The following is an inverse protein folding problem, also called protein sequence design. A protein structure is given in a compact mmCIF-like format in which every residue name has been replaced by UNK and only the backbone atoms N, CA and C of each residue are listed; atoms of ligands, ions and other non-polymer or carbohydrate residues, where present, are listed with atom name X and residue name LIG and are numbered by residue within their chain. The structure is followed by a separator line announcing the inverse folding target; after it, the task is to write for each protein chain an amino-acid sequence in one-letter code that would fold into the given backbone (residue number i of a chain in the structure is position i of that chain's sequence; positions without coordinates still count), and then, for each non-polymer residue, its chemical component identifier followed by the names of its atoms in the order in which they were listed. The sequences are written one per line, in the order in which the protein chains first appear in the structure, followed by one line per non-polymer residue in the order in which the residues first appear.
data_IF_188238459656
#
_entry.id   IF_188238459656
#
_cell.length_a   1.000
_cell.length_b   1.000
_cell.length_c   1.000
_cell.angle_alpha   90.00
_cell.angle_beta   90.00
_cell.angle_gamma   90.00
#
_symmetry.space_group_name_H-M   'P 1'
#
loop_
_entity.id
_entity.type
_entity.pdbx_description
1 polymer ?
#
# COMPACT_ATOMS: atom_id res chain seq x y z
N UNK A 1 24.81 -25.31 -16.35
CA UNK A 1 23.01 -24.77 -16.26
C UNK A 1 23.31 -23.20 -16.04
N UNK A 2 22.87 -22.95 -17.36
CA UNK A 2 22.73 -21.70 -17.75
C UNK A 2 21.77 -20.73 -17.75
N UNK A 3 21.44 -19.95 -16.53
CA UNK A 3 20.18 -19.20 -16.50
C UNK A 3 19.98 -18.00 -17.45
N UNK A 4 19.44 -18.07 -18.20
CA UNK A 4 18.66 -17.33 -19.01
C UNK A 4 17.49 -16.29 -18.34
N UNK A 5 18.33 -15.67 -17.92
CA UNK A 5 17.65 -14.79 -17.42
C UNK A 5 17.12 -13.08 -18.13
N UNK A 6 17.46 -13.36 -19.65
CA UNK A 6 16.70 -12.35 -20.39
C UNK A 6 16.79 -13.01 -21.38
N UNK A 7 15.60 -13.58 -22.13
CA UNK A 7 15.15 -13.87 -23.18
C UNK A 7 13.80 -12.45 -23.50
N UNK A 8 14.09 -11.90 -24.73
CA UNK A 8 13.51 -10.48 -24.91
C UNK A 8 12.19 -10.57 -24.85
N UNK A 9 11.96 -9.22 -23.95
CA UNK A 9 10.76 -9.32 -23.65
C UNK A 9 9.92 -8.68 -24.84
N UNK A 10 9.03 -10.15 -25.69
CA UNK A 10 8.95 -9.87 -26.93
C UNK A 10 7.65 -8.48 -26.84
N UNK A 11 7.13 -7.54 -27.64
CA UNK A 11 6.24 -6.75 -27.91
C UNK A 11 5.23 -7.07 -27.90
N UNK A 12 5.21 -8.62 -28.68
CA UNK A 12 4.01 -9.00 -28.41
C UNK A 12 3.48 -9.25 -27.31
N UNK A 13 3.91 -10.09 -26.27
CA UNK A 13 4.07 -10.28 -24.73
C UNK A 13 3.16 -9.27 -24.17
N UNK A 14 3.73 -8.00 -24.52
CA UNK A 14 3.17 -6.53 -23.91
C UNK A 14 1.81 -6.36 -24.43
N UNK A 15 2.14 -6.23 -25.25
CA UNK A 15 0.54 -6.48 -26.13
C UNK A 15 -0.23 -7.28 -26.02
N UNK A 16 0.20 -8.21 -24.94
CA UNK A 16 -1.43 -9.55 -24.72
C UNK A 16 -1.46 -9.18 -24.11
N UNK A 17 -0.32 -8.62 -22.94
CA UNK A 17 -0.45 -8.58 -21.37
C UNK A 17 -1.56 -6.95 -21.88
N UNK A 18 -1.38 -6.09 -22.10
CA UNK A 18 -2.25 -4.76 -22.22
C UNK A 18 -3.15 -5.56 -22.74
N UNK A 19 -3.70 -6.39 -23.42
CA UNK A 19 -4.88 -6.92 -24.34
C UNK A 19 -5.70 -7.64 -23.47
N UNK A 20 -5.26 -8.10 -22.29
CA UNK A 20 -5.95 -9.11 -21.23
C UNK A 20 -6.46 -8.28 -19.71
N UNK A 21 -5.97 -6.80 -20.08
CA UNK A 21 -6.58 -6.20 -18.71
C UNK A 21 -8.06 -5.74 -19.39
N UNK A 22 -9.06 -6.23 -18.57
CA UNK A 22 -10.49 -6.18 -18.62
C UNK A 22 -10.42 -4.84 -17.71
N UNK A 23 -10.83 -3.94 -18.30
CA UNK A 23 -11.16 -2.38 -18.00
C UNK A 23 -12.99 -2.29 -17.31
N UNK A 24 -13.33 -3.19 -16.88
CA UNK A 24 -14.98 -3.40 -16.78
C UNK A 24 -15.24 -3.01 -15.09
N UNK A 25 -14.32 -2.01 -14.59
CA UNK A 25 -14.25 -1.64 -13.36
C UNK A 25 -16.08 -0.90 -13.01
N UNK A 26 -16.76 -1.10 -12.06
CA UNK A 26 -17.40 0.03 -12.30
C UNK A 26 -17.36 1.84 -11.66
N UNK A 27 -17.95 2.45 -11.89
CA UNK A 27 -17.78 3.66 -11.79
C UNK A 27 -17.21 4.30 -10.47
N UNK A 28 -18.15 3.41 -9.30
CA UNK A 28 -17.42 3.39 -8.10
C UNK A 28 -16.33 2.99 -7.49
N UNK A 29 -15.81 1.84 -8.35
CA UNK A 29 -14.40 1.42 -8.47
C UNK A 29 -12.87 2.25 -8.28
N UNK A 30 -13.78 3.07 -10.17
CA UNK A 30 -12.94 3.94 -10.63
C UNK A 30 -12.42 5.16 -9.88
N UNK A 31 -13.73 5.73 -9.58
CA UNK A 31 -13.39 7.00 -8.62
C UNK A 31 -12.45 6.24 -7.19
N UNK A 32 -13.06 5.32 -6.76
CA UNK A 32 -11.95 4.67 -5.23
C UNK A 32 -10.89 4.39 -5.80
N UNK A 33 -10.13 3.85 -7.02
CA UNK A 33 -8.80 4.34 -7.45
C UNK A 33 -8.04 5.25 -8.18
N UNK A 34 -9.06 6.24 -8.55
CA UNK A 34 -8.33 7.64 -9.13
C UNK A 34 -8.26 8.54 -7.12
N UNK A 35 -9.01 8.38 -6.42
CA UNK A 35 -8.88 8.90 -5.19
C UNK A 35 -7.76 8.28 -4.40
N UNK A 36 -7.61 6.71 -4.20
CA UNK A 36 -6.24 6.39 -3.53
C UNK A 36 -5.18 7.08 -4.63
N UNK A 37 -4.47 6.85 -5.60
CA UNK A 37 -4.21 7.37 -6.43
C UNK A 37 -3.57 8.79 -5.73
N UNK A 38 -4.51 9.52 -5.91
CA UNK A 38 -4.32 11.24 -5.45
C UNK A 38 -4.07 11.26 -4.09
N UNK A 39 -4.38 10.12 -3.13
CA UNK A 39 -4.31 10.18 -2.12
C UNK A 39 -2.33 10.33 -1.88
N UNK A 40 -1.88 9.35 -2.50
CA UNK A 40 -0.51 8.57 -2.35
C UNK A 40 0.36 9.83 -3.15
N UNK A 41 -0.34 10.73 -4.12
CA UNK A 41 0.93 11.73 -4.70
C UNK A 41 0.87 13.40 -3.39
N UNK A 42 -0.78 13.26 -3.33
CA UNK A 42 -0.61 14.25 -2.04
C UNK A 42 -0.15 14.24 -0.97
N UNK A 43 0.27 13.16 -0.39
CA UNK A 43 1.11 12.68 0.74
C UNK A 43 2.71 12.93 0.06
N UNK A 44 2.81 12.59 -0.86
CA UNK A 44 4.55 12.62 -1.08
C UNK A 44 4.65 13.93 -1.24
N UNK A 45 3.65 15.25 -1.28
CA UNK A 45 3.65 16.79 -1.22
C UNK A 45 3.59 16.91 0.21
N UNK A 46 3.25 15.95 1.49
CA UNK A 46 2.96 16.22 2.53
C UNK A 46 1.46 17.27 2.56
N UNK A 47 0.83 17.72 2.10
CA UNK A 47 -0.66 18.02 1.64
C UNK A 47 -1.32 17.30 2.05
N UNK A 48 -2.20 17.99 3.50
CA UNK A 48 -3.41 17.37 4.46
C UNK A 48 -4.59 16.82 3.41
N UNK A 49 -4.65 17.47 2.59
CA UNK A 49 -5.60 17.18 2.15
C UNK A 49 -5.72 15.46 1.10
N UNK A 50 -4.76 14.65 1.42
CA UNK A 50 -4.33 13.48 1.10
C UNK A 50 -5.18 12.18 2.20
N UNK A 51 -5.35 13.25 3.53
CA UNK A 51 -6.21 12.39 4.17
C UNK A 51 -7.79 12.27 3.56
N UNK A 52 -8.25 13.48 3.31
CA UNK A 52 -9.28 13.45 2.44
C UNK A 52 -9.55 12.68 1.69
N UNK A 53 -8.44 12.63 0.42
CA UNK A 53 -8.82 11.79 -0.75
C UNK A 53 -8.46 10.10 0.12
N UNK A 54 -7.87 9.86 0.67
CA UNK A 54 -7.62 8.98 1.46
C UNK A 54 -9.06 8.07 2.12
N UNK A 55 -9.41 8.89 2.77
CA UNK A 55 -10.92 8.57 3.90
C UNK A 55 -12.10 8.50 2.66
N UNK A 56 -12.51 9.26 1.96
CA UNK A 56 -13.44 9.33 0.69
C UNK A 56 -13.34 7.96 -0.30
N UNK A 57 -11.85 7.56 -0.56
CA UNK A 57 -11.38 6.37 -1.16
C UNK A 57 -11.89 4.69 -0.79
N UNK A 58 -11.10 5.06 0.47
CA UNK A 58 -11.63 3.93 1.41
C UNK A 58 -13.17 3.62 1.76
N UNK A 59 -13.51 4.81 2.08
CA UNK A 59 -15.55 4.91 2.11
C UNK A 59 -15.82 3.81 1.57
N UNK A 60 -15.33 4.06 0.21
CA UNK A 60 -16.23 3.80 -1.27
C UNK A 60 -15.71 2.06 -1.31
N UNK A 61 -14.85 1.82 -1.03
CA UNK A 61 -13.81 0.35 -0.77
C UNK A 61 -14.44 -0.50 0.31
N UNK A 62 -14.74 0.32 1.15
CA UNK A 62 -15.94 -0.59 2.25
C UNK A 62 -17.58 -0.44 1.87
N UNK A 63 -17.71 0.17 0.78
CA UNK A 63 -19.18 -0.28 0.45
C UNK A 63 -18.41 -1.67 -0.74
N UNK A 64 -17.63 -0.96 -1.41
CA UNK A 64 -17.41 -2.24 -2.32
C UNK A 64 -17.09 -3.50 -2.14
N UNK A 65 -16.60 -3.52 -0.98
CA UNK A 65 -16.15 -5.49 0.26
C UNK A 65 -16.86 -5.58 0.77
N UNK A 66 -17.53 -4.75 1.34
CA UNK A 66 -18.86 -5.31 1.91
C UNK A 66 -20.21 -5.88 0.73
N UNK A 67 -20.55 -5.02 -0.10
CA UNK A 67 -21.31 -5.67 -1.29
C UNK A 67 -20.57 -6.98 -1.74
N UNK A 68 -19.66 -7.32 -1.87
CA UNK A 68 -18.79 -8.07 -2.55
C UNK A 68 -18.78 -9.39 -1.49
N UNK A 69 -19.28 -9.41 0.05
CA UNK A 69 -19.13 -10.40 1.07
C UNK A 69 -17.44 -10.17 1.20
N UNK A 70 -16.61 -9.60 1.18
CA UNK A 70 -15.28 -9.33 1.56
C UNK A 70 -15.39 -8.92 2.53
N UNK A 71 -15.35 -9.79 3.64
CA UNK A 71 -16.01 -9.12 5.41
C UNK A 71 -14.24 -8.96 5.90
N UNK A 72 -13.13 -9.66 5.63
CA UNK A 72 -12.11 -9.27 6.39
C UNK A 72 -11.52 -8.02 5.53
N UNK A 73 -11.73 -8.07 4.49
CA UNK A 73 -11.21 -6.71 3.68
C UNK A 73 -11.81 -5.50 3.93
N UNK A 74 -13.13 -5.53 4.63
CA UNK A 74 -13.81 -4.42 4.89
C UNK A 74 -13.37 -4.21 6.06
N UNK A 75 -12.86 -5.13 7.10
CA UNK A 75 -12.71 -4.97 8.25
C UNK A 75 -11.18 -3.92 8.26
N UNK A 76 -10.63 -4.27 7.39
CA UNK A 76 -8.81 -3.57 6.95
C UNK A 76 -9.60 -2.03 6.65
N UNK A 77 -10.21 -1.85 5.61
CA UNK A 77 -10.92 -1.02 4.93
C UNK A 77 -11.14 0.06 6.49
N UNK A 78 -12.23 -0.25 7.39
CA UNK A 78 -12.48 0.29 8.40
C UNK A 78 -11.38 0.78 9.02
N UNK A 79 -10.22 -0.45 8.81
CA UNK A 79 -8.96 0.13 10.39
C UNK A 79 -8.52 1.86 9.01
N UNK A 80 -8.43 1.30 8.04
CA UNK A 80 -7.91 2.85 7.09
C UNK A 80 -8.60 3.81 7.20
N UNK A 81 -9.89 3.73 7.30
CA UNK A 81 -10.37 5.07 7.55
C UNK A 81 -10.56 5.95 9.05
N UNK A 82 -10.10 4.72 9.90
CA UNK A 82 -9.74 5.60 11.55
C UNK A 82 -8.34 6.26 11.08
N UNK A 83 -7.27 5.33 10.20
CA UNK A 83 -6.21 5.90 10.16
C UNK A 83 -6.23 7.24 8.96
N UNK A 84 -7.29 7.26 8.54
CA UNK A 84 -7.27 8.58 7.75
C UNK A 84 -7.87 9.70 8.84
N UNK A 85 -8.62 9.26 9.37
CA UNK A 85 -8.84 10.44 10.57
C UNK A 85 -7.81 10.28 11.13
N UNK A 86 -7.15 10.00 12.17
CA UNK A 86 -5.89 9.33 13.03
C UNK A 86 -4.84 10.76 11.96
N UNK A 87 -4.58 10.51 11.18
CA UNK A 87 -3.65 11.23 10.05
C UNK A 87 -3.82 12.53 10.14
N UNK A 88 -4.92 13.00 9.28
CA UNK A 88 -5.43 14.26 9.35
C UNK A 88 -5.16 15.22 11.01
N UNK A 89 -5.34 14.51 12.09
CA UNK A 89 -5.79 15.43 13.29
C UNK A 89 -4.01 15.21 13.88
N UNK A 90 -3.11 14.65 13.11
CA UNK A 90 -1.97 14.37 13.29
C UNK A 90 -1.12 15.68 12.80
N UNK A 91 -1.52 15.34 11.36
CA UNK A 91 -0.57 16.29 10.64
C UNK A 91 -0.92 17.77 10.78
N UNK A 92 -2.34 17.68 11.10
CA UNK A 92 -2.95 19.43 11.86
C UNK A 92 -2.41 20.04 12.99
N UNK A 93 -1.61 18.46 13.87
CA UNK A 93 -0.89 19.69 15.23
C UNK A 93 -0.01 20.29 14.76
N UNK A 94 -0.10 21.69 15.88
CA UNK A 94 0.82 22.33 15.77
C UNK A 94 0.98 23.75 14.68
N UNK A 95 -0.28 23.54 14.45
CA UNK A 95 -0.88 24.60 12.93
C UNK A 95 -0.19 24.02 11.74
N UNK A 96 0.21 22.54 11.61
CA UNK A 96 0.38 21.72 10.17
C UNK A 96 1.89 21.74 10.41
N UNK A 97 2.76 21.78 11.65
CA UNK A 97 4.01 22.04 11.36
C UNK A 97 4.46 20.61 11.68
N UNK A 98 4.16 19.38 11.98
CA UNK A 98 4.36 18.01 11.76
C UNK A 98 5.84 17.99 11.26
N UNK A 99 6.69 18.10 11.56
CA UNK A 99 8.46 17.56 11.02
C UNK A 99 7.88 16.04 10.29
N UNK A 100 9.40 16.02 9.17
CA UNK A 100 9.50 14.12 8.91
C UNK A 100 9.88 14.03 10.09
N UNK A 101 9.77 13.09 10.32
CA UNK A 101 10.21 12.06 11.72
C UNK A 101 11.71 10.47 10.65
N UNK A 102 12.68 10.57 12.04
CA UNK A 102 13.30 9.45 11.43
C UNK A 102 13.61 8.46 12.57
N UNK A 103 13.36 7.32 11.98
CA UNK A 103 13.16 6.52 13.36
C UNK A 103 14.29 5.48 13.53
N UNK A 104 14.89 5.10 14.95
CA UNK A 104 16.26 4.54 15.02
C UNK A 104 15.98 3.07 15.17
N UNK A 105 17.21 2.79 14.05
CA UNK A 105 17.65 1.12 13.88
C UNK A 105 16.63 0.03 14.55
N UNK A 106 16.64 0.16 15.64
CA UNK A 106 15.75 -0.42 16.85
C UNK A 106 14.66 -0.73 17.07
N UNK A 107 13.75 0.51 16.53
CA UNK A 107 12.49 0.31 16.37
C UNK A 107 11.97 -0.11 15.24
N UNK A 108 13.00 -0.22 13.91
CA UNK A 108 12.71 -0.75 12.74
C UNK A 108 12.84 -2.11 12.93
N UNK A 109 13.93 -3.01 14.38
CA UNK A 109 13.81 -3.83 13.73
C UNK A 109 12.88 -4.54 14.76
N UNK A 110 12.52 -3.75 15.62
CA UNK A 110 11.83 -4.16 16.62
C UNK A 110 9.89 -4.28 15.72
N UNK A 111 9.70 -3.55 15.22
CA UNK A 111 8.55 -3.75 13.98
C UNK A 111 8.89 -4.47 13.23
N UNK A 112 9.56 -4.96 12.63
CA UNK A 112 9.91 -6.18 11.50
C UNK A 112 9.69 -7.02 12.39
N UNK A 113 10.13 -7.40 13.42
CA UNK A 113 10.16 -8.65 14.21
C UNK A 113 8.83 -8.93 14.79
N UNK A 114 8.02 -7.53 15.08
CA UNK A 114 6.31 -8.10 15.56
C UNK A 114 5.74 -8.36 14.30
N UNK A 115 6.03 -7.34 13.42
CA UNK A 115 5.05 -7.93 12.05
C UNK A 115 5.50 -9.23 11.67
N UNK A 116 6.73 -9.69 11.15
CA UNK A 116 7.15 -11.11 11.04
C UNK A 116 6.33 -11.92 11.79
N UNK A 117 6.31 -11.94 13.37
CA UNK A 117 5.79 -12.86 13.96
C UNK A 117 3.92 -12.67 14.10
N UNK A 118 3.41 -12.16 14.17
CA UNK A 118 2.39 -11.60 13.43
C UNK A 118 1.77 -12.38 12.26
N UNK A 119 2.52 -11.73 11.09
CA UNK A 119 2.08 -12.60 9.88
C UNK A 119 2.22 -14.26 10.04
N UNK A 120 3.26 -14.37 10.82
CA UNK A 120 3.36 -15.87 10.49
C UNK A 120 2.25 -16.62 11.53
N UNK A 121 1.53 -16.01 12.50
CA UNK A 121 0.48 -16.75 13.12
C UNK A 121 -0.79 -16.65 12.54
N UNK A 122 -0.67 -15.28 11.58
CA UNK A 122 -2.14 -14.92 10.98
C UNK A 122 -2.25 -15.98 9.56
N UNK A 123 -1.21 -16.05 8.62
CA UNK A 123 -0.69 -16.70 7.71
C UNK A 123 -0.85 -18.36 8.20
N UNK A 124 -0.49 -18.54 9.30
CA UNK A 124 -0.54 -20.68 9.65
C UNK A 124 -2.06 -20.37 9.99
N UNK A 125 -3.09 -19.37 10.76
CA UNK A 125 -4.34 -20.05 11.31
C UNK A 125 -4.70 -19.70 9.54
N UNK A 126 -4.87 -18.83 8.91
CA UNK A 126 -5.54 -18.32 7.47
C UNK A 126 -5.15 -20.24 6.47
N UNK A 127 -3.41 -20.53 6.68
CA UNK A 127 -3.79 -21.86 5.80
C UNK A 127 -4.33 -22.88 6.88
N UNK A 128 -4.77 -23.15 7.96
CA UNK A 128 -5.27 -24.43 8.50
C UNK A 128 -6.60 -24.07 8.09
N UNK A 129 -7.02 -23.19 8.49
CA UNK A 129 -8.50 -22.67 8.63
C UNK A 129 -9.44 -22.15 7.49
N UNK A 130 -8.87 -21.79 6.13
CA UNK A 130 -9.29 -21.54 5.19
C UNK A 130 -8.71 -22.01 3.75
N UNK A 131 -9.34 -21.85 2.67
CA UNK A 131 -8.73 -22.44 1.36
C UNK A 131 -8.00 -21.15 1.12
N UNK A 132 -7.50 -19.81 1.57
CA UNK A 132 -6.49 -19.03 1.16
C UNK A 132 -5.32 -19.63 -0.05
N UNK A 133 -5.34 -19.01 -1.21
CA UNK A 133 -4.11 -19.25 -1.70
C UNK A 133 -2.66 -19.13 -1.51
N UNK A 134 -2.85 -17.83 -1.15
CA UNK A 134 -1.06 -17.40 -0.62
C UNK A 134 -1.59 -17.05 0.57
N UNK A 135 -1.89 -17.44 1.95
CA UNK A 135 -2.18 -17.20 3.06
C UNK A 135 -0.98 -16.10 3.44
N UNK A 136 0.54 -16.27 3.67
CA UNK A 136 1.04 -15.96 4.59
C UNK A 136 1.73 -14.67 3.74
N UNK A 137 1.10 -14.50 2.62
CA UNK A 137 1.97 -13.78 1.31
C UNK A 137 1.13 -12.64 1.71
N UNK A 138 -0.54 -12.63 1.76
CA UNK A 138 -1.48 -12.07 2.23
C UNK A 138 -1.52 -11.42 3.88
N UNK A 139 -1.13 -12.11 5.29
CA UNK A 139 -0.77 -11.91 5.96
C UNK A 139 0.38 -10.93 6.01
N UNK A 140 1.56 -10.70 5.40
CA UNK A 140 2.47 -10.16 5.09
C UNK A 140 2.19 -8.75 4.39
N UNK A 141 1.82 -8.77 3.38
CA UNK A 141 0.93 -7.60 3.08
C UNK A 141 -0.17 -6.71 3.48
N UNK A 142 -0.90 -7.32 4.56
CA UNK A 142 -1.94 -6.54 5.57
C UNK A 142 -0.97 -6.30 6.82
N UNK A 143 -0.27 -6.89 7.17
CA UNK A 143 0.35 -6.67 8.67
C UNK A 143 1.20 -5.09 8.27
N UNK A 144 1.71 -5.27 7.38
CA UNK A 144 2.43 -4.70 7.09
C UNK A 144 2.13 -3.15 6.45
N UNK A 145 1.32 -3.59 6.23
CA UNK A 145 0.51 -2.13 5.03
C UNK A 145 -0.05 -1.30 6.87
N UNK A 146 -0.47 -2.28 7.70
CA UNK A 146 -0.61 -1.36 9.02
C UNK A 146 0.39 -0.81 9.54
N UNK A 147 1.49 -1.25 9.81
CA UNK A 147 2.52 -0.31 9.83
C UNK A 147 2.96 0.41 9.26
N UNK A 148 2.99 0.60 8.24
CA UNK A 148 3.29 1.13 7.39
C UNK A 148 2.35 2.22 7.39
N UNK A 149 1.14 2.20 7.46
CA UNK A 149 0.23 3.43 7.34
C UNK A 149 0.04 4.64 8.67
N UNK A 150 0.61 3.92 9.72
CA UNK A 150 0.94 4.37 11.08
C UNK A 150 1.96 4.96 11.02
N UNK A 151 2.74 4.54 10.50
CA UNK A 151 4.37 5.40 10.10
C UNK A 151 3.77 6.62 9.42
N UNK A 152 3.12 6.95 8.10
CA UNK A 152 2.96 7.58 7.60
C UNK A 152 2.27 8.50 7.90
N UNK A 153 0.77 8.41 9.28
CA UNK A 153 0.07 9.33 9.74
C UNK A 153 1.32 9.73 10.67
N UNK A 154 2.33 9.15 11.26
CA UNK A 154 3.66 10.02 11.98
C UNK A 154 4.54 10.40 11.28
N UNK A 155 4.42 11.00 10.21
CA UNK A 155 5.24 11.27 8.72
C UNK A 155 7.31 10.96 9.08
N UNK A 156 7.13 9.34 8.77
CA UNK A 156 7.96 9.00 9.35
C UNK A 156 8.72 8.57 7.91
N UNK A 157 10.00 9.06 7.63
CA UNK A 157 10.51 9.01 6.67
C UNK A 157 10.45 7.82 5.97
N UNK A 158 10.96 6.59 6.80
CA UNK A 158 11.18 5.05 5.96
C UNK A 158 9.89 4.62 6.06
N UNK A 159 8.88 5.21 6.29
CA UNK A 159 7.42 4.54 5.80
C UNK A 159 7.46 4.15 4.24
N UNK A 160 8.10 4.84 3.49
CA UNK A 160 8.09 4.71 1.91
C UNK A 160 8.82 3.67 1.45
N UNK A 161 9.95 2.86 2.31
CA UNK A 161 10.81 2.18 2.14
C UNK A 161 9.82 0.35 2.59
N UNK A 162 8.90 0.95 3.42
CA UNK A 162 7.70 -0.20 3.50
C UNK A 162 6.58 -0.41 2.66
N UNK A 163 6.33 0.68 1.97
CA UNK A 163 5.54 0.69 0.76
C UNK A 163 6.00 0.21 -0.47
N UNK A 164 7.01 0.95 -0.70
CA UNK A 164 8.11 -0.35 -1.78
C UNK A 164 8.40 -1.49 -2.01
N UNK A 165 8.39 -2.42 -0.38
CA UNK A 165 8.30 -3.52 0.07
C UNK A 165 7.37 -4.36 -0.29
N UNK A 166 6.21 -3.40 0.12
CA UNK A 166 4.79 -4.15 0.40
C UNK A 166 4.09 -4.18 -1.43
N UNK A 167 4.61 -3.18 -2.08
CA UNK A 167 3.81 -2.91 -3.28
C UNK A 167 4.35 -3.79 -4.42
N UNK A 168 5.67 -4.53 -4.12
CA UNK A 168 6.72 -5.26 -4.80
C UNK A 168 6.08 -6.44 -4.31
N UNK A 169 5.62 -6.95 -3.23
CA UNK A 169 5.04 -8.40 -2.69
C UNK A 169 3.66 -8.07 -3.64
N UNK A 170 2.79 -7.44 -3.61
CA UNK A 170 1.72 -7.11 -4.25
C UNK A 170 1.25 -7.03 -5.40
N UNK A 171 2.69 -7.13 -6.20
CA UNK A 171 2.84 -6.98 -7.74
C UNK A 171 2.70 -8.74 -7.91
N UNK A 172 3.76 -9.46 -7.67
CA UNK A 172 3.67 -10.80 -7.37
C UNK A 172 2.48 -11.36 -7.54
N UNK A 173 1.70 -11.11 -5.79
CA UNK A 173 0.49 -11.80 -5.17
C UNK A 173 -0.62 -11.38 -6.13
N UNK A 174 -1.01 -10.18 -7.01
CA UNK A 174 -2.06 -9.82 -8.01
C UNK A 174 -1.65 -10.40 -9.48
N UNK A 175 -0.61 -10.56 -9.91
CA UNK A 175 0.08 -10.89 -11.29
C UNK A 175 -0.30 -12.47 -11.05
N UNK A 176 -0.18 -13.19 -9.66
CA UNK A 176 -0.01 -14.43 -9.45
C UNK A 176 -1.77 -15.27 -9.21
N UNK A 177 -2.85 -13.93 -9.31
CA UNK A 177 -3.62 -14.44 -9.14
C UNK A 177 -5.01 -13.99 -10.12
N UNK A 178 -4.59 -13.39 -11.39
CA UNK A 178 -4.50 -13.22 -12.92
C UNK A 178 -5.27 -11.77 -12.67
N UNK A 179 -4.98 -11.17 -11.80
CA UNK A 179 -5.45 -9.81 -11.65
C UNK A 179 -4.55 -8.38 -11.73
N UNK A 180 -4.52 -8.53 -13.22
CA UNK A 180 -3.29 -7.77 -13.75
C UNK A 180 -3.65 -6.55 -13.94
N UNK A 181 -4.61 -5.72 -13.80
CA UNK A 181 -4.96 -4.14 -13.60
C UNK A 181 -4.80 -4.24 -12.46
N UNK A 182 -4.72 -4.43 -11.27
CA UNK A 182 -4.09 -4.37 -9.67
C UNK A 182 -2.77 -4.34 -9.55
N UNK A 183 -2.48 -5.43 -10.56
CA UNK A 183 -1.02 -5.40 -10.66
C UNK A 183 -0.11 -4.41 -10.77
N UNK A 184 -0.70 -4.04 -11.81
CA UNK A 184 -0.37 -2.72 -12.82
C UNK A 184 -0.69 -1.36 -11.54
N UNK A 185 -1.41 -1.47 -11.13
CA UNK A 185 -1.47 -0.30 -9.87
C UNK A 185 -0.40 -0.03 -8.71
N UNK A 186 -0.38 -1.23 -8.38
CA UNK A 186 1.00 -1.53 -7.28
C UNK A 186 2.04 -1.51 -8.00
N UNK A 187 2.32 -1.39 -9.58
CA UNK A 187 3.58 -0.60 -10.03
C UNK A 187 3.52 1.09 -9.81
N UNK A 188 2.43 1.49 -10.21
CA UNK A 188 2.60 2.66 -10.24
C UNK A 188 2.90 3.56 -8.65
N UNK A 189 2.28 2.82 -7.65
CA UNK A 189 2.26 2.96 -6.42
C UNK A 189 4.11 2.91 -5.99
N UNK A 190 4.45 1.76 -6.38
CA UNK A 190 5.75 1.72 -5.94
C UNK A 190 7.09 2.88 -6.60
N UNK A 191 6.32 3.31 -8.37
CA UNK A 191 7.04 4.36 -8.40
C UNK A 191 6.38 5.53 -7.60
N UNK A 192 5.51 6.04 -7.14
CA UNK A 192 5.18 6.88 -6.92
C UNK A 192 5.95 7.04 -5.05
N UNK A 193 5.86 5.90 -4.46
CA UNK A 193 6.55 5.45 -3.10
C UNK A 193 7.78 5.81 -3.45
N UNK A 194 8.61 5.28 -4.33
CA UNK A 194 10.09 6.00 -4.69
C UNK A 194 10.31 7.33 -4.59
N UNK A 195 9.68 8.43 -5.70
CA UNK A 195 9.31 9.41 -5.24
C UNK A 195 9.29 10.29 -4.06
N UNK A 196 8.40 9.55 -3.61
CA UNK A 196 8.07 10.35 -2.30
C UNK A 196 8.72 9.90 -1.18
N UNK A 197 9.95 8.92 -1.15
CA UNK A 197 11.11 8.62 -0.13
C UNK A 197 12.03 10.03 -0.72
N UNK A 198 12.19 10.48 -1.51
CA UNK A 198 13.49 11.35 -2.49
C UNK A 198 12.58 12.49 -1.93
N UNK A 199 11.56 13.03 -2.35
CA UNK A 199 11.09 14.35 -1.76
C UNK A 199 11.10 14.28 0.25
N UNK A 200 10.71 13.65 0.53
CA UNK A 200 11.09 13.74 1.89
C UNK A 200 12.18 13.74 2.31
N UNK A 201 13.04 13.43 1.96
CA UNK A 201 14.28 12.94 2.30
C UNK A 201 15.17 14.31 1.90
N UNK A 202 14.86 15.27 1.07
CA UNK A 202 15.34 16.26 0.30
C UNK A 202 14.72 17.31 1.70
N UNK A 203 13.76 17.04 2.00
CA UNK A 203 13.64 18.26 2.87
C UNK A 203 13.93 17.73 4.25
N UNK A 204 13.87 17.04 4.77
CA UNK A 204 15.08 16.76 6.45
C UNK A 204 16.25 17.03 6.02
N UNK A 205 16.78 17.30 4.66
CA UNK A 205 18.49 17.61 4.72
C UNK A 205 18.67 19.03 4.98
N UNK A 206 17.39 19.81 3.97
CA UNK A 206 17.47 21.20 4.11
C UNK A 206 17.08 22.08 5.07
N UNK A 207 16.56 21.58 6.27
CA UNK A 207 16.01 21.89 7.76
C UNK A 207 17.45 21.77 8.45
N UNK A 208 18.34 21.05 8.35
CA UNK A 208 19.40 20.91 8.86
C UNK A 208 20.65 21.31 8.38
#
# INVERSE_FOLDING_TARGET
MQIRIFDSFNMNEIILFFSSIDFNWSIIETIAVVLSVLYVILATKQNIWCWAAAGISVALYIYICFTAQLYPETGLQIFYLLMAFYGYFQWNKNNGELEIAQWTIGKHLFLILIGAIVTFLMGFYFTTYTNAKMPIVDSFTTVFSIIATFMVTKKVLSNWLYWIVIDAVSIYLYFSRDLHLTSLLFIAYTIIAVFGYFAWLKQTTSDA
#
